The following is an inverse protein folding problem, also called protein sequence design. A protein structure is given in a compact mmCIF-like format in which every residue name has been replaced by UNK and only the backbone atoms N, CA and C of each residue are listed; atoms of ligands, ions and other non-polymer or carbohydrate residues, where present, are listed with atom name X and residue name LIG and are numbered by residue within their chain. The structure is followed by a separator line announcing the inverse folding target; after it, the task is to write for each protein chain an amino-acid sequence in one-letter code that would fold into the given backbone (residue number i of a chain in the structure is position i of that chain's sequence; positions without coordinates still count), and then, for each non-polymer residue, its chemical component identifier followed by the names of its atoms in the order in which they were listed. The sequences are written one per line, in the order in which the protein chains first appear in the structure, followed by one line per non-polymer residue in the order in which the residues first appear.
data_IF_704134261416
#
_entry.id   IF_704134261416
#
_cell.length_a   1.000
_cell.length_b   1.000
_cell.length_c   1.000
_cell.angle_alpha   90.00
_cell.angle_beta   90.00
_cell.angle_gamma   90.00
#
_symmetry.space_group_name_H-M   'P 1'
#
loop_
_entity.id
_entity.type
_entity.pdbx_description
1 polymer ?
#
# COMPACT_ATOMS: atom_id res chain seq x y z
N UNK A 1 -15.68 7.83 -9.45
CA UNK A 1 -16.41 6.80 -10.87
C UNK A 1 -17.69 6.18 -9.62
N UNK A 2 -19.00 6.62 -10.41
CA UNK A 2 -19.98 6.48 -9.50
C UNK A 2 -20.40 4.42 -9.52
N UNK A 3 -20.72 3.66 -8.66
CA UNK A 3 -20.56 2.12 -9.18
C UNK A 3 -22.08 2.02 -9.78
N UNK A 4 -23.00 2.62 -9.62
CA UNK A 4 -24.25 3.23 -10.02
C UNK A 4 -23.94 3.26 -11.62
N UNK A 5 -23.23 4.01 -12.10
CA UNK A 5 -23.17 4.47 -13.38
C UNK A 5 -22.32 3.03 -13.83
N UNK A 6 -21.66 1.94 -13.45
CA UNK A 6 -21.21 1.01 -13.56
C UNK A 6 -22.51 -0.02 -13.77
N UNK A 7 -23.20 -0.62 -12.99
CA UNK A 7 -23.68 -1.02 -12.51
C UNK A 7 -25.00 -0.48 -13.70
N UNK A 8 -25.40 0.05 -14.01
CA UNK A 8 -26.57 0.92 -15.23
C UNK A 8 -25.88 0.87 -16.96
N UNK A 9 -25.08 0.12 -16.55
CA UNK A 9 -24.50 0.48 -17.79
C UNK A 9 -23.77 -1.39 -18.18
N UNK A 10 -23.50 -2.14 -17.27
CA UNK A 10 -23.22 -3.47 -17.15
C UNK A 10 -23.23 -4.17 -18.37
N UNK A 11 -24.73 -4.35 -19.04
CA UNK A 11 -24.95 -4.92 -20.27
C UNK A 11 -24.19 -5.19 -21.29
N UNK A 12 -24.63 -3.40 -21.23
CA UNK A 12 -23.75 -2.80 -22.57
C UNK A 12 -21.75 -3.23 -22.44
N UNK A 13 -22.00 -3.82 -21.92
CA UNK A 13 -19.68 -3.95 -21.10
C UNK A 13 -19.86 -5.05 -21.21
N UNK A 14 -20.82 -6.09 -20.86
CA UNK A 14 -20.39 -7.37 -21.17
C UNK A 14 -20.30 -7.71 -22.73
N UNK A 15 -21.14 -6.92 -23.31
CA UNK A 15 -21.55 -7.34 -24.86
C UNK A 15 -20.74 -7.45 -25.81
N UNK A 16 -18.90 -7.25 -25.60
CA UNK A 16 -17.55 -7.09 -26.37
C UNK A 16 -16.75 -7.87 -25.55
N UNK A 17 -16.12 -8.83 -26.41
CA UNK A 17 -14.81 -9.39 -25.27
C UNK A 17 -14.05 -8.78 -24.96
N UNK A 18 -13.50 -7.44 -25.63
CA UNK A 18 -12.59 -5.98 -25.14
C UNK A 18 -12.88 -5.80 -24.04
N UNK A 19 -14.68 -5.54 -23.87
CA UNK A 19 -14.87 -4.79 -22.50
C UNK A 19 -14.76 -5.46 -21.30
N UNK A 20 -15.40 -6.58 -21.50
CA UNK A 20 -14.75 -7.36 -19.69
C UNK A 20 -13.47 -7.11 -19.18
N UNK A 21 -12.61 -7.50 -20.63
CA UNK A 21 -10.78 -7.20 -19.85
C UNK A 21 -10.86 -6.03 -19.19
N UNK A 22 -11.31 -4.54 -19.70
CA UNK A 22 -10.99 -3.66 -19.43
C UNK A 22 -11.83 -3.39 -17.96
N UNK A 23 -13.17 -4.31 -17.71
CA UNK A 23 -14.17 -4.34 -16.70
C UNK A 23 -12.99 -4.81 -15.03
N UNK A 24 -12.38 -6.02 -15.85
CA UNK A 24 -11.54 -6.76 -14.88
C UNK A 24 -10.30 -5.93 -14.33
N UNK A 25 -9.86 -5.45 -15.18
CA UNK A 25 -8.75 -4.14 -15.09
C UNK A 25 -8.83 -2.96 -14.12
N UNK A 26 -9.90 -2.27 -14.15
CA UNK A 26 -11.05 -1.32 -13.53
C UNK A 26 -11.13 -2.33 -11.91
N UNK A 27 -11.74 -3.14 -12.05
CA UNK A 27 -12.30 -3.43 -10.93
C UNK A 27 -10.50 -4.36 -9.86
N UNK A 28 -10.05 -4.85 -10.40
CA UNK A 28 -8.50 -4.73 -10.01
C UNK A 28 -7.59 -3.74 -9.61
N UNK A 29 -7.73 -2.44 -9.89
CA UNK A 29 -7.28 -1.19 -10.18
C UNK A 29 -8.13 -0.90 -8.62
N UNK A 30 -9.35 -0.87 -8.43
CA UNK A 30 -10.47 -0.43 -7.28
C UNK A 30 -10.63 -1.45 -6.17
N UNK A 31 -9.92 -2.60 -5.75
CA UNK A 31 -9.62 -3.47 -5.34
C UNK A 31 -7.59 -3.15 -4.51
N UNK A 32 -7.17 -2.69 -5.73
CA UNK A 32 -5.75 -2.19 -5.20
C UNK A 32 -5.88 -1.22 -4.46
N UNK A 33 -6.67 0.01 -4.74
CA UNK A 33 -7.16 1.42 -4.38
C UNK A 33 -7.24 0.99 -2.55
N UNK A 34 -7.83 -0.24 -2.62
CA UNK A 34 -9.25 -0.03 -1.23
C UNK A 34 -10.20 0.62 -1.15
N UNK A 35 -10.77 0.67 -2.81
CA UNK A 35 -11.88 1.50 -2.61
C UNK A 35 -13.71 0.31 -2.83
N UNK A 36 -12.93 -1.23 -3.09
CA UNK A 36 -14.07 -1.80 -3.28
C UNK A 36 -14.43 -2.73 -2.20
N UNK A 37 -14.04 -2.72 -0.70
CA UNK A 37 -14.40 -3.02 0.71
C UNK A 37 -14.94 -1.67 1.62
N UNK A 38 -15.87 -1.90 2.40
CA UNK A 38 -16.10 -0.91 3.09
C UNK A 38 -14.97 -0.86 4.41
N UNK A 39 -14.55 0.62 4.56
CA UNK A 39 -13.65 0.85 5.82
C UNK A 39 -14.19 0.87 6.92
N UNK A 40 -13.51 0.18 8.09
CA UNK A 40 -13.76 0.04 9.32
C UNK A 40 -13.32 1.48 9.97
N UNK A 41 -13.95 2.23 10.69
CA UNK A 41 -12.68 3.04 11.02
C UNK A 41 -12.48 2.99 12.52
N UNK A 42 -12.87 1.91 13.17
CA UNK A 42 -12.09 0.82 14.37
C UNK A 42 -11.06 -0.14 13.85
N UNK A 43 -10.32 0.23 12.95
CA UNK A 43 -9.45 -0.41 12.87
C UNK A 43 -8.39 0.17 12.99
N UNK A 44 -6.91 -0.29 13.44
CA UNK A 44 -5.73 0.36 13.58
C UNK A 44 -5.26 0.96 12.46
N UNK A 45 -4.96 2.09 12.61
CA UNK A 45 -4.43 2.92 11.05
C UNK A 45 -3.20 2.56 11.37
N UNK A 46 -2.50 2.76 10.07
CA UNK A 46 -1.17 1.80 9.54
C UNK A 46 -0.01 2.76 10.60
N UNK A 47 -0.40 3.96 10.54
CA UNK A 47 0.20 5.43 11.47
C UNK A 47 0.60 4.28 13.03
N UNK A 48 0.05 3.51 13.89
CA UNK A 48 -0.11 3.10 15.15
C UNK A 48 1.57 1.87 14.97
N UNK A 49 1.22 1.21 13.69
CA UNK A 49 2.05 0.27 13.48
C UNK A 49 3.80 0.36 13.22
N UNK A 50 3.54 1.94 11.81
CA UNK A 50 4.56 2.55 11.79
C UNK A 50 5.81 3.13 13.07
N UNK A 51 4.80 3.40 14.46
CA UNK A 51 5.45 4.44 15.38
C UNK A 51 5.98 3.03 16.32
N UNK A 52 5.52 2.16 16.13
CA UNK A 52 5.77 0.69 17.11
C UNK A 52 6.95 0.02 16.13
N UNK A 53 6.86 0.02 14.66
CA UNK A 53 8.27 -0.26 14.02
C UNK A 53 9.37 0.75 14.18
N UNK A 54 9.08 2.05 14.30
CA UNK A 54 10.23 3.21 14.55
C UNK A 54 11.03 2.64 16.08
N UNK A 55 10.08 2.81 16.72
CA UNK A 55 10.70 2.76 18.61
C UNK A 55 11.95 1.12 18.66
N UNK A 56 11.28 0.04 17.80
CA UNK A 56 11.77 -1.56 17.63
C UNK A 56 13.16 -1.44 16.66
N UNK A 57 12.93 -0.42 16.26
CA UNK A 57 14.52 -0.29 15.19
C UNK A 57 15.45 0.85 16.27
N UNK A 58 15.01 1.41 17.07
CA UNK A 58 15.59 2.46 18.12
C UNK A 58 16.12 1.57 19.09
N UNK A 59 15.14 0.60 19.29
CA UNK A 59 15.94 -0.69 20.13
C UNK A 59 17.01 -1.38 19.60
N UNK A 60 16.76 -1.75 18.70
CA UNK A 60 17.70 -2.44 17.88
C UNK A 60 19.30 -1.92 17.74
N UNK A 61 18.73 -0.82 17.56
CA UNK A 61 20.11 0.30 17.04
C UNK A 61 21.10 0.67 18.42
N UNK A 62 20.16 0.44 19.50
CA UNK A 62 21.52 0.96 21.05
C UNK A 62 21.40 -0.53 21.46
N UNK A 63 21.00 -1.76 20.98
CA UNK A 63 21.38 -2.87 21.33
C UNK A 63 22.87 -3.36 20.13
N UNK A 64 23.02 -2.70 19.08
CA UNK A 64 23.71 -2.88 18.47
C UNK A 64 23.44 -4.07 16.99
N UNK A 65 22.30 -4.59 17.05
CA UNK A 65 22.26 -5.56 16.31
C UNK A 65 21.58 -4.90 14.80
N UNK A 66 21.49 -3.96 15.10
CA UNK A 66 21.28 -3.17 13.90
C UNK A 66 21.95 -1.19 13.80
N UNK A 67 22.71 -1.45 11.99
CA UNK A 67 23.10 0.24 12.25
C UNK A 67 22.32 1.09 11.95
N UNK A 68 22.73 2.37 12.30
CA UNK A 68 21.97 3.48 12.42
C UNK A 68 21.69 3.56 10.53
N UNK A 69 20.34 3.71 10.28
CA UNK A 69 19.76 4.17 8.91
C UNK A 69 20.22 5.32 8.74
N UNK A 70 20.49 5.92 7.32
CA UNK A 70 19.88 7.17 6.93
C UNK A 70 18.50 7.88 6.94
N UNK A 71 18.30 9.08 6.86
CA UNK A 71 17.36 9.51 7.04
C UNK A 71 16.25 9.09 5.92
N UNK A 72 15.59 8.73 5.48
CA UNK A 72 14.63 8.18 4.04
C UNK A 72 13.96 10.20 3.63
N UNK A 73 13.97 10.34 2.47
CA UNK A 73 13.36 11.27 2.08
C UNK A 73 11.64 11.26 2.51
N UNK A 74 10.89 12.07 2.88
CA UNK A 74 9.65 12.19 2.63
C UNK A 74 9.01 12.00 1.69
N UNK A 75 7.75 11.32 1.51
CA UNK A 75 6.94 11.26 0.29
C UNK A 75 6.52 12.49 0.07
N UNK A 76 6.60 12.61 -1.35
CA UNK A 76 6.12 14.56 -1.97
C UNK A 76 4.68 14.27 -2.53
N UNK A 77 3.82 15.42 -2.33
CA UNK A 77 2.49 14.97 -3.17
C UNK A 77 2.53 14.70 -4.76
N UNK A 78 3.65 14.88 -5.27
CA UNK A 78 3.96 14.26 -6.78
C UNK A 78 4.00 12.61 -7.09
N UNK A 79 4.32 12.18 -5.89
CA UNK A 79 4.79 10.95 -5.94
C UNK A 79 3.42 9.70 -5.45
N UNK A 80 2.63 10.59 -5.26
CA UNK A 80 1.55 9.81 -4.72
C UNK A 80 0.38 9.43 -5.94
N UNK A 81 0.17 8.21 -6.01
CA UNK A 81 -0.44 8.04 -7.31
C UNK A 81 -1.96 8.22 -7.56
N UNK A 82 -2.71 7.89 -6.15
CA UNK A 82 -3.80 8.14 -5.59
C UNK A 82 -3.90 8.27 -3.82
N UNK A 83 -5.60 8.68 -3.98
CA UNK A 83 -6.21 8.77 -2.66
C UNK A 83 -6.52 7.64 -1.67
N UNK A 84 -5.82 7.03 -0.81
CA UNK A 84 -5.28 6.06 -0.04
C UNK A 84 -6.60 6.00 1.06
N UNK A 85 -7.19 4.88 1.86
CA UNK A 85 -8.30 4.59 2.43
C UNK A 85 -7.53 5.86 4.00
N UNK A 86 -8.75 5.85 4.85
CA UNK A 86 -7.86 6.50 6.15
C UNK A 86 -7.20 5.69 7.06
N UNK A 87 -7.06 4.57 6.83
CA UNK A 87 -6.38 3.50 7.81
C UNK A 87 -5.20 2.99 7.30
N UNK A 88 -5.15 3.48 5.65
CA UNK A 88 -3.31 3.34 4.92
C UNK A 88 -3.01 4.67 5.07
N UNK A 89 -1.44 3.96 5.01
CA UNK A 89 -0.66 5.13 4.45
C UNK A 89 0.70 4.90 3.57
N UNK A 90 0.72 5.38 3.04
CA UNK A 90 1.79 5.54 1.88
C UNK A 90 3.34 5.52 2.58
N UNK A 91 4.37 4.75 2.23
CA UNK A 91 5.15 4.84 3.17
C UNK A 91 6.54 3.95 2.33
N UNK A 92 7.89 4.47 2.49
CA UNK A 92 8.55 3.86 1.63
C UNK A 92 9.43 2.65 2.20
N UNK A 93 9.57 1.71 1.17
CA UNK A 93 9.48 0.26 1.84
C UNK A 93 10.48 -0.44 2.75
N UNK A 94 11.59 0.67 2.60
CA UNK A 94 12.46 0.32 3.82
C UNK A 94 12.56 1.43 5.55
N UNK A 95 11.41 2.02 5.26
CA UNK A 95 10.56 2.35 6.49
C UNK A 95 10.00 0.95 7.11
N UNK A 96 9.55 0.31 6.72
CA UNK A 96 8.89 -1.38 7.32
C UNK A 96 9.80 -2.37 7.43
N UNK A 97 10.81 -2.30 6.82
CA UNK A 97 12.08 -3.32 7.03
C UNK A 97 13.11 -3.12 6.12
N UNK A 98 13.91 -4.23 6.66
CA UNK A 98 15.55 -4.00 5.96
C UNK A 98 15.34 -5.02 4.47
N UNK A 99 15.68 -4.19 3.49
CA UNK A 99 15.54 -5.22 2.11
C UNK A 99 16.94 -5.60 1.81
N UNK A 100 17.21 -6.77 2.61
CA UNK A 100 18.21 -7.71 2.32
C UNK A 100 18.36 -8.43 3.54
N UNK A 101 18.41 -10.07 2.78
CA UNK A 101 20.09 -10.84 3.79
C UNK A 101 21.20 -9.99 2.75
N UNK A 102 22.30 -9.96 3.31
CA UNK A 102 23.36 -10.22 3.09
C UNK A 102 23.93 -11.79 3.03
N UNK A 103 23.19 -12.37 1.94
CA UNK A 103 23.54 -13.31 1.64
C UNK A 103 24.67 -13.89 1.66
N UNK A 104 25.18 -14.30 2.76
CA UNK A 104 26.94 -14.95 2.98
C UNK A 104 26.84 -16.20 2.03
N UNK A 105 26.14 -16.43 0.83
CA UNK A 105 26.73 -17.56 0.38
C UNK A 105 28.40 -17.84 0.20
N UNK A 106 28.98 -18.38 1.04
CA UNK A 106 29.89 -19.50 0.75
C UNK A 106 30.28 -19.54 -0.79
N UNK A 107 30.99 -19.11 -1.61
CA UNK A 107 31.54 -19.83 -2.87
C UNK A 107 32.64 -20.87 -2.73
#
# INVERSE_FOLDING_TARGET
MNADLLLKHFDSIVASPSSIKQMRETILQLAVMGKIVEQNFEDEPASELLKRIKAEQERLIAEGKLKTQKALPSITDEEIPYELPPSWKWVKLASVGIINPRNSTND
#
